data_IF_230915575661
#
_entry.id   IF_230915575661
#
_cell.length_a   1.000
_cell.length_b   1.000
_cell.length_c   1.000
_cell.angle_alpha   90.00
_cell.angle_beta   90.00
_cell.angle_gamma   90.00
#
_symmetry.space_group_name_H-M   'P 1'
#
loop_
_entity.id
_entity.type
_entity.pdbx_description
1 polymer ?
#
# COMPACT_ATOMS: atom_id res chain seq x y z
N UNK A 1 20.61 -23.59 2.38
CA UNK A 1 20.07 -22.45 3.41
C UNK A 1 20.71 -21.38 2.75
N UNK A 2 19.70 -20.55 1.74
CA UNK A 2 20.30 -19.23 1.38
C UNK A 2 20.55 -18.29 2.46
N UNK A 3 21.46 -17.49 2.17
CA UNK A 3 21.98 -16.25 3.12
C UNK A 3 21.16 -15.11 2.99
N UNK A 4 20.23 -14.46 4.16
CA UNK A 4 19.37 -13.32 4.05
C UNK A 4 20.28 -12.38 3.54
N UNK A 5 20.10 -11.35 2.22
CA UNK A 5 20.37 -9.97 2.27
C UNK A 5 19.91 -9.19 2.50
N UNK A 6 19.97 -8.34 3.40
CA UNK A 6 19.49 -7.31 4.00
C UNK A 6 20.89 -6.10 3.60
N UNK A 7 20.36 -5.24 2.90
CA UNK A 7 21.15 -3.98 3.43
C UNK A 7 20.68 -2.72 3.79
N UNK A 8 21.72 -1.56 4.14
CA UNK A 8 21.06 -0.40 4.51
C UNK A 8 22.25 0.44 3.64
N UNK A 9 21.22 1.15 2.84
CA UNK A 9 22.00 2.02 1.86
C UNK A 9 21.70 3.64 2.29
N UNK A 10 22.32 4.48 2.03
CA UNK A 10 22.01 5.94 1.79
C UNK A 10 20.67 6.18 3.37
N UNK A 11 20.77 5.27 4.41
CA UNK A 11 19.47 5.62 5.32
C UNK A 11 18.47 4.20 4.77
N UNK A 12 17.87 4.11 3.53
CA UNK A 12 17.42 2.81 3.53
C UNK A 12 17.92 1.76 3.76
N UNK A 13 16.22 1.14 4.29
CA UNK A 13 16.81 -0.46 4.36
C UNK A 13 16.27 -1.33 3.21
N UNK A 14 17.30 -1.74 2.20
CA UNK A 14 16.71 -2.81 1.37
C UNK A 14 16.83 -4.24 1.80
N UNK A 15 15.48 -4.86 1.81
CA UNK A 15 15.46 -6.24 1.56
C UNK A 15 15.16 -7.17 0.63
N UNK A 16 16.22 -8.20 0.49
CA UNK A 16 16.07 -9.05 -0.54
C UNK A 16 15.62 -10.84 -0.49
N UNK A 17 14.90 -10.80 -1.34
CA UNK A 17 14.08 -12.16 -1.26
C UNK A 17 13.18 -11.82 -0.29
N UNK A 18 11.90 -11.25 -0.10
CA UNK A 18 11.10 -10.86 0.47
C UNK A 18 10.38 -12.00 1.10
N UNK A 19 10.32 -12.59 2.41
CA UNK A 19 9.57 -13.64 3.14
C UNK A 19 8.59 -13.18 4.04
N UNK A 20 7.14 -13.88 4.09
CA UNK A 20 6.21 -13.66 5.20
C UNK A 20 6.67 -13.56 6.38
N UNK A 21 7.75 -13.46 7.07
CA UNK A 21 8.60 -13.09 8.38
C UNK A 21 9.12 -11.41 8.39
N UNK A 22 9.24 -11.63 7.35
CA UNK A 22 9.68 -9.86 6.87
C UNK A 22 8.73 -8.89 7.03
N UNK A 23 7.42 -9.58 6.86
CA UNK A 23 6.21 -8.53 6.92
C UNK A 23 6.16 -8.10 8.69
N UNK A 24 5.38 -6.65 8.81
CA UNK A 24 5.28 -6.13 10.26
C UNK A 24 6.07 -4.69 10.02
N UNK A 25 5.99 -4.26 11.21
CA UNK A 25 6.14 -2.62 11.01
C UNK A 25 7.56 -1.48 11.54
N UNK A 26 8.07 -1.37 10.27
CA UNK A 26 9.22 -1.01 10.47
C UNK A 26 9.71 0.56 10.75
N UNK A 27 10.75 1.24 11.76
CA UNK A 27 10.65 2.40 11.79
C UNK A 27 12.33 2.87 11.46
N UNK A 28 12.06 3.99 10.97
CA UNK A 28 13.49 4.49 10.64
C UNK A 28 13.55 5.65 11.75
N UNK A 29 15.28 5.45 12.66
CA UNK A 29 15.29 6.22 13.45
C UNK A 29 16.84 6.88 13.36
N UNK A 30 17.18 8.21 13.48
CA UNK A 30 17.85 8.79 12.74
C UNK A 30 18.20 9.61 13.79
N UNK A 31 19.28 9.65 14.86
CA UNK A 31 19.79 10.07 15.99
C UNK A 31 18.25 10.47 16.98
N UNK A 32 18.03 11.02 17.22
CA UNK A 32 16.90 11.88 18.19
C UNK A 32 15.36 11.74 17.30
N UNK A 33 15.64 11.47 16.26
CA UNK A 33 14.52 12.04 15.74
C UNK A 33 13.61 10.49 14.77
N UNK A 34 12.22 10.69 15.12
CA UNK A 34 11.83 8.94 14.65
C UNK A 34 10.73 9.47 13.64
N UNK A 35 10.60 8.61 12.35
CA UNK A 35 10.60 8.69 11.36
C UNK A 35 8.92 8.05 11.60
N UNK A 36 7.78 8.26 10.70
CA UNK A 36 6.57 7.39 10.81
C UNK A 36 6.59 5.95 10.60
N UNK A 37 5.78 5.45 10.90
CA UNK A 37 5.66 3.97 10.55
C UNK A 37 5.62 3.55 9.38
N UNK A 38 6.47 2.57 8.92
CA UNK A 38 6.64 1.69 7.70
C UNK A 38 5.68 0.26 8.12
N UNK A 39 4.65 0.04 7.43
CA UNK A 39 4.28 -1.40 7.21
C UNK A 39 4.14 -2.21 6.31
N UNK A 40 5.26 -3.10 6.78
CA UNK A 40 5.55 -3.92 5.43
C UNK A 40 4.57 -5.00 5.66
N UNK A 41 4.03 -5.47 4.41
CA UNK A 41 3.11 -6.97 4.01
C UNK A 41 3.32 -7.41 2.96
N UNK A 42 4.05 -8.75 3.29
CA UNK A 42 4.44 -10.04 2.44
C UNK A 42 3.04 -10.77 2.08
N UNK A 43 2.75 -10.52 0.58
CA UNK A 43 1.77 -11.52 -0.39
C UNK A 43 2.81 -12.67 -0.58
N UNK A 44 1.91 -13.77 0.39
CA UNK A 44 2.41 -15.19 -0.32
C UNK A 44 1.31 -15.29 -1.58
N UNK A 45 2.29 -16.17 -2.56
CA UNK A 45 1.20 -16.56 -3.91
C UNK A 45 0.19 -17.81 -3.54
N UNK A 46 0.73 -18.26 -2.18
CA UNK A 46 -0.64 -18.90 -1.43
C UNK A 46 -2.04 -18.37 -1.23
N UNK A 47 -1.58 -16.90 -0.78
CA UNK A 47 -2.72 -15.75 -0.07
C UNK A 47 -3.67 -16.05 -1.25
N UNK A 48 -4.98 -16.56 -1.25
CA UNK A 48 -5.89 -16.73 -1.91
C UNK A 48 -6.30 -14.69 -2.00
N UNK A 49 -5.96 -14.42 -3.55
CA UNK A 49 -6.71 -12.87 -3.90
C UNK A 49 -7.45 -13.02 -4.60
N UNK A 50 -8.97 -12.17 -4.55
CA UNK A 50 -9.31 -11.58 -5.20
C UNK A 50 -9.04 -10.71 -6.52
N UNK A 51 -9.59 -10.96 -7.87
CA UNK A 51 -9.44 -10.21 -8.98
C UNK A 51 -10.72 -9.65 -9.08
N UNK A 52 -10.47 -8.10 -9.01
CA UNK A 52 -11.30 -6.90 -9.04
C UNK A 52 -10.99 -6.17 -10.11
N UNK A 53 -12.47 -5.28 -10.50
CA UNK A 53 -12.08 -4.36 -11.49
C UNK A 53 -12.36 -2.86 -10.73
N UNK A 54 -12.47 -1.58 -11.93
CA UNK A 54 -12.16 -0.65 -11.22
C UNK A 54 -14.01 -0.27 -11.61
N UNK A 55 -14.55 0.81 -11.10
CA UNK A 55 -15.76 1.05 -11.47
C UNK A 55 -16.15 1.24 -12.92
N UNK A 56 -15.34 1.53 -13.57
CA UNK A 56 -15.04 2.03 -14.96
C UNK A 56 -15.15 0.70 -16.01
N UNK A 57 -15.20 -0.42 -15.27
CA UNK A 57 -15.05 -1.31 -16.68
C UNK A 57 -16.46 -2.96 -15.90
N UNK A 58 -16.40 -3.52 -16.55
CA UNK A 58 -17.65 -4.48 -16.28
C UNK A 58 -16.67 -5.68 -15.94
N UNK A 59 -17.01 -5.93 -14.36
CA UNK A 59 -16.39 -7.26 -13.69
C UNK A 59 -16.73 -7.26 -12.36
N UNK A 60 -16.46 -7.85 -11.24
CA UNK A 60 -16.63 -8.00 -10.09
C UNK A 60 -15.70 -6.42 -9.39
N UNK A 61 -16.59 -5.98 -8.55
CA UNK A 61 -16.29 -4.81 -8.01
C UNK A 61 -15.56 -5.31 -6.48
N UNK A 62 -14.45 -4.31 -6.87
CA UNK A 62 -14.31 -4.49 -4.89
C UNK A 62 -15.24 -4.54 -3.65
N UNK A 63 -14.80 -5.24 -3.10
CA UNK A 63 -15.75 -5.80 -1.90
C UNK A 63 -16.06 -4.21 -0.78
N UNK A 64 -17.47 -4.06 -0.83
CA UNK A 64 -17.57 -2.75 -0.38
C UNK A 64 -17.36 -2.67 1.18
N UNK A 65 -16.86 -1.47 1.29
CA UNK A 65 -16.95 -1.89 3.42
C UNK A 65 -18.20 -2.44 3.73
N UNK A 66 -18.04 -2.78 5.31
CA UNK A 66 -18.90 -4.01 5.99
C UNK A 66 -18.77 -3.41 7.33
N UNK A 67 -19.89 -3.46 7.81
CA UNK A 67 -19.67 -3.01 9.13
C UNK A 67 -19.63 -4.96 10.01
N UNK A 68 -18.90 -4.78 11.01
CA UNK A 68 -18.56 -6.41 11.55
C UNK A 68 -19.18 -5.72 13.04
N UNK A 69 -18.90 -4.77 13.71
CA UNK A 69 -20.22 -4.61 15.16
C UNK A 69 -20.56 -2.94 15.16
N UNK A 70 -21.23 -2.58 15.79
CA UNK A 70 -21.92 -1.06 15.89
C UNK A 70 -20.44 -0.25 15.59
N UNK A 71 -19.17 -0.18 16.16
CA UNK A 71 -18.05 0.53 15.92
C UNK A 71 -16.88 0.49 15.02
N UNK A 72 -17.10 -0.66 14.59
CA UNK A 72 -15.73 -1.61 13.57
C UNK A 72 -16.23 -1.39 12.68
N UNK A 73 -15.66 -1.11 11.35
CA UNK A 73 -16.05 -1.41 9.78
C UNK A 73 -14.74 -2.87 9.45
N UNK A 74 -15.07 -3.57 8.62
CA UNK A 74 -13.85 -4.01 7.63
C UNK A 74 -14.17 -2.79 6.21
N UNK A 75 -12.62 -2.80 5.55
CA UNK A 75 -12.64 -2.29 4.77
C UNK A 75 -11.48 -2.74 3.57
N UNK A 76 -11.31 -2.31 2.29
CA UNK A 76 -10.11 -2.70 1.23
C UNK A 76 -9.68 -1.59 1.55
N UNK A 77 -8.42 -1.60 1.93
CA UNK A 77 -7.49 0.00 2.18
C UNK A 77 -6.46 -0.58 0.66
N UNK A 78 -6.28 0.41 -0.30
CA UNK A 78 -5.41 0.52 -1.08
C UNK A 78 -4.42 1.00 -1.56
N UNK A 79 -3.35 0.35 -2.14
CA UNK A 79 -2.63 0.93 -2.54
C UNK A 79 -2.81 1.71 -3.55
N UNK A 80 -0.92 2.50 -3.70
CA UNK A 80 -1.22 3.54 -4.83
C UNK A 80 -0.93 1.99 -6.33
N UNK A 81 -1.03 3.20 -7.56
CA UNK A 81 -0.96 1.75 -8.50
C UNK A 81 0.39 1.65 -8.51
N UNK A 82 1.32 0.55 -9.18
CA UNK A 82 2.44 0.04 -9.62
C UNK A 82 2.92 1.06 -10.71
N UNK A 83 4.02 1.13 -11.09
CA UNK A 83 4.36 1.72 -12.23
C UNK A 83 4.36 0.59 -13.44
N UNK A 84 3.96 1.07 -14.56
CA UNK A 84 3.48 0.69 -15.88
C UNK A 84 4.37 -0.99 -15.79
N UNK A 85 4.28 -2.18 -16.12
CA UNK A 85 5.04 -2.58 -16.92
C UNK A 85 5.85 -2.72 -17.90
N UNK A 86 5.59 -2.05 -18.79
CA UNK A 86 5.99 -2.03 -19.97
C UNK A 86 5.93 -0.25 -20.28
N UNK A 87 6.82 0.56 -21.12
CA UNK A 87 6.93 1.82 -21.64
C UNK A 87 6.53 1.70 -23.37
N UNK A 88 6.32 2.61 -23.84
CA UNK A 88 6.03 2.77 -25.58
C UNK A 88 4.88 1.90 -26.04
N UNK A 89 5.02 0.64 -25.21
CA UNK A 89 3.44 -0.12 -26.00
C UNK A 89 2.61 -0.32 -24.62
N UNK A 90 1.70 -1.00 -25.05
CA UNK A 90 0.54 -1.18 -24.01
C UNK A 90 1.33 -1.96 -22.99
N UNK A 91 1.16 -1.73 -21.38
CA UNK A 91 1.56 -2.30 -20.20
C UNK A 91 0.84 -2.66 -19.33
N UNK A 92 0.82 -3.50 -18.32
CA UNK A 92 -0.27 -3.67 -17.21
C UNK A 92 0.29 -2.94 -15.79
N UNK A 93 -0.44 -2.45 -15.11
CA UNK A 93 -0.30 -2.02 -13.76
C UNK A 93 -1.31 -2.39 -12.84
N UNK A 94 -0.51 -2.92 -11.69
CA UNK A 94 -1.49 -3.32 -10.63
C UNK A 94 -1.27 -2.41 -9.08
N UNK A 95 -2.99 -3.00 -8.10
CA UNK A 95 -2.84 -2.02 -6.79
C UNK A 95 -3.06 -3.21 -6.10
N UNK A 96 -2.74 -3.12 -4.77
CA UNK A 96 -2.93 -4.04 -3.85
C UNK A 96 -4.55 -3.79 -3.08
N UNK A 97 -5.28 -4.58 -2.66
CA UNK A 97 -6.31 -3.79 -1.56
C UNK A 97 -6.37 -4.93 -0.57
N UNK A 98 -6.06 -4.63 0.60
CA UNK A 98 -5.59 -5.62 1.65
C UNK A 98 -6.87 -5.20 2.95
N UNK A 99 -7.14 -5.88 3.35
CA UNK A 99 -8.31 -6.38 4.23
C UNK A 99 -7.63 -5.24 5.52
N UNK A 100 -8.57 -4.40 5.81
CA UNK A 100 -7.97 -3.71 7.09
C UNK A 100 -9.52 -3.43 7.68
N UNK A 101 -9.31 -3.24 9.09
CA UNK A 101 -10.43 -2.80 10.10
C UNK A 101 -10.16 -1.56 11.00
N UNK A 102 -11.50 -0.83 10.89
CA UNK A 102 -11.21 0.26 11.10
C UNK A 102 -12.14 0.71 12.56
N UNK A 103 -11.67 1.81 13.04
CA UNK A 103 -12.99 2.26 14.28
C UNK A 103 -13.75 3.58 13.48
N UNK A 104 -14.66 3.58 14.08
CA UNK A 104 -15.98 4.36 13.02
C UNK A 104 -17.12 3.88 12.56
N UNK A 105 -18.18 4.63 12.69
CA UNK A 105 -19.51 4.73 12.05
C UNK A 105 -19.19 4.78 10.48
N UNK A 106 -19.42 3.48 9.60
CA UNK A 106 -20.05 4.13 8.37
C UNK A 106 -21.39 4.85 8.90
N UNK A 107 -21.70 6.01 8.26
CA UNK A 107 -22.34 7.19 8.19
C UNK A 107 -23.07 6.67 7.24
N UNK A 108 -24.20 6.19 8.30
CA UNK A 108 -25.65 5.43 7.64
C UNK A 108 -26.27 7.04 6.92
N UNK A 109 -25.85 7.02 5.63
CA UNK A 109 -27.17 7.70 5.22
C UNK A 109 -28.22 7.07 4.63
N UNK A 110 -28.79 6.42 5.95
CA UNK A 110 -30.26 6.16 5.75
C UNK A 110 -31.30 6.87 5.50
N UNK A 111 -31.44 6.95 4.32
CA UNK A 111 -33.12 7.76 4.26
C UNK A 111 -33.46 6.23 4.83
N UNK A 112 -34.50 7.02 6.52
CA UNK A 112 -35.46 6.77 6.98
C UNK A 112 -36.73 6.76 6.17
N UNK A 113 -36.27 5.00 5.42
CA UNK A 113 -37.60 3.95 5.46
C UNK A 113 -37.40 2.45 5.55
N UNK A 114 -37.92 1.62 5.87
CA UNK A 114 -37.99 0.21 5.90
C UNK A 114 -37.65 -0.18 7.08
N UNK A 115 -38.23 -0.45 8.43
CA UNK A 115 -38.18 -0.53 9.36
C UNK A 115 -38.16 -2.89 8.59
N UNK A 116 -36.84 -3.20 8.88
CA UNK A 116 -36.99 -4.75 9.41
C UNK A 116 -36.00 -5.33 10.03
N UNK A 117 -36.57 -5.86 10.90
CA UNK A 117 -36.30 -6.76 12.23
C UNK A 117 -35.42 -7.90 11.74
N UNK A 118 -33.93 -8.36 12.45
CA UNK A 118 -33.67 -9.77 12.75
C UNK A 118 -32.19 -9.38 13.69
N UNK A 119 -32.07 -9.64 14.83
CA UNK A 119 -30.82 -9.99 15.17
C UNK A 119 -29.23 -9.29 15.10
N UNK A 120 -29.07 -8.45 16.29
CA UNK A 120 -27.74 -7.89 16.59
C UNK A 120 -27.26 -9.34 17.53
N UNK A 121 -26.87 -10.22 16.82
CA UNK A 121 -25.83 -11.46 17.85
C UNK A 121 -24.50 -11.00 17.72
N UNK A 122 -23.98 -10.11 17.78
CA UNK A 122 -22.05 -9.93 17.76
C UNK A 122 -21.49 -9.21 18.51
N UNK A 123 -22.04 -8.38 19.94
CA UNK A 123 -21.37 -7.07 20.15
C UNK A 123 -20.26 -7.09 20.65
N UNK A 124 -19.20 -7.37 20.01
CA UNK A 124 -17.63 -7.17 20.45
C UNK A 124 -17.57 -6.05 21.25
N UNK A 125 -17.74 -5.81 22.79
CA UNK A 125 -17.39 -4.58 23.09
C UNK A 125 -15.86 -4.35 23.12
N UNK A 126 -14.87 -3.08 22.68
CA UNK A 126 -13.78 -3.27 22.85
C UNK A 126 -13.35 -2.98 24.12
N UNK A 127 -12.50 -3.30 24.78
CA UNK A 127 -11.51 -2.69 25.91
C UNK A 127 -11.07 -1.86 25.78
N UNK A 128 -10.59 -0.86 26.38
CA UNK A 128 -9.64 0.68 26.33
C UNK A 128 -8.51 0.31 25.87
N UNK A 129 -7.74 -0.92 25.60
CA UNK A 129 -6.70 -1.03 24.75
C UNK A 129 -6.97 -1.31 23.23
N UNK A 130 -8.22 -2.09 22.70
CA UNK A 130 -8.70 -2.00 21.84
C UNK A 130 -8.79 -0.19 21.29
N UNK A 131 -9.44 0.49 22.18
CA UNK A 131 -9.84 1.85 21.23
C UNK A 131 -8.51 2.73 21.61
N UNK A 132 -7.60 2.51 21.73
CA UNK A 132 -5.93 3.37 22.21
C UNK A 132 -5.30 3.02 21.13
N UNK A 133 -5.75 1.27 20.60
CA UNK A 133 -4.64 0.59 19.04
C UNK A 133 -5.86 1.69 17.77
N UNK A 134 -7.20 1.72 17.83
CA UNK A 134 -7.41 2.32 16.95
C UNK A 134 -7.41 3.79 17.00
N UNK A 135 -7.16 4.37 18.15
CA UNK A 135 -6.53 5.55 18.00
C UNK A 135 -5.52 5.68 17.49
N UNK A 136 -3.78 5.03 17.83
CA UNK A 136 -2.80 5.09 17.20
C UNK A 136 -2.74 4.53 15.86
N UNK A 137 -3.86 4.10 15.02
CA UNK A 137 -4.28 3.43 14.25
C UNK A 137 -5.02 4.11 13.44
N UNK A 138 -5.46 5.62 12.85
CA UNK A 138 -6.72 6.27 12.38
C UNK A 138 -7.23 5.63 11.31
N UNK A 139 -5.95 5.38 10.27
CA UNK A 139 -6.30 4.26 9.04
C UNK A 139 -7.10 2.93 9.24
N UNK A 140 -6.97 2.53 10.58
CA UNK A 140 -7.41 1.27 10.79
C UNK A 140 -6.03 0.32 10.82
N UNK A 141 -6.08 -0.94 11.08
CA UNK A 141 -5.17 -2.07 11.36
C UNK A 141 -5.12 -3.16 10.27
N UNK A 142 -4.37 -3.24 9.74
CA UNK A 142 -4.87 -4.64 8.62
C UNK A 142 -5.28 -6.18 9.77
N UNK A 143 -5.93 -6.93 8.69
CA UNK A 143 -6.97 -8.10 9.11
C UNK A 143 -5.75 -9.19 9.47
N UNK A 144 -4.83 -9.55 8.77
CA UNK A 144 -3.34 -10.07 9.25
C UNK A 144 -2.79 -10.02 10.18
N UNK A 145 -2.60 -8.40 11.04
CA UNK A 145 -1.68 -7.70 11.52
C UNK A 145 -1.65 -8.88 12.83
N UNK A 146 -0.28 -8.75 13.71
CA UNK A 146 -0.31 -9.43 14.81
C UNK A 146 -0.77 -8.36 15.80
N UNK A 147 -1.24 -7.03 15.79
CA UNK A 147 -1.61 -6.06 16.57
C UNK A 147 -3.16 -6.07 16.63
N UNK A 148 -4.06 -6.56 15.71
CA UNK A 148 -4.85 -7.29 15.94
C UNK A 148 -5.97 -7.78 16.61
N UNK A 149 -6.21 -7.52 17.62
CA UNK A 149 -7.12 -8.47 18.91
C UNK A 149 -7.50 -9.99 18.13
N UNK A 150 -6.85 -11.23 18.69
CA UNK A 150 -7.82 -12.47 18.42
C UNK A 150 -9.30 -12.50 18.63
N UNK A 151 -9.63 -11.75 19.35
CA UNK A 151 -11.31 -11.59 19.57
C UNK A 151 -12.12 -11.22 18.25
N UNK A 152 -11.35 -10.45 17.53
CA UNK A 152 -11.46 -9.76 15.99
C UNK A 152 -11.44 -10.60 14.79
N UNK A 153 -10.50 -10.62 15.32
CA UNK A 153 -9.70 -12.22 14.03
C UNK A 153 -10.79 -12.88 13.61
N UNK A 154 -11.19 -13.80 15.19
CA UNK A 154 -12.13 -14.51 15.05
C UNK A 154 -13.70 -14.80 14.51
N UNK A 155 -13.90 -13.40 13.90
CA UNK A 155 -14.91 -12.97 13.47
C UNK A 155 -15.70 -13.46 12.12
N UNK A 156 -16.98 -13.85 12.01
CA UNK A 156 -16.92 -14.42 10.07
C UNK A 156 -16.76 -13.40 9.58
N UNK A 157 -17.16 -12.49 9.90
CA UNK A 157 -17.07 -11.22 8.45
C UNK A 157 -15.59 -11.11 8.40
N UNK A 158 -14.33 -11.16 8.87
CA UNK A 158 -13.10 -11.46 8.41
C UNK A 158 -12.67 -12.46 7.63
N UNK A 159 -13.10 -13.48 8.35
CA UNK A 159 -13.00 -15.06 7.28
C UNK A 159 -13.48 -15.33 6.05
N UNK A 160 -14.44 -14.35 6.09
CA UNK A 160 -14.86 -14.19 4.05
C UNK A 160 -14.15 -13.31 3.80
N UNK A 161 -13.26 -11.90 4.24
CA UNK A 161 -12.72 -10.67 3.28
C UNK A 161 -11.47 -11.51 3.15
N UNK A 162 -11.24 -11.79 1.84
CA UNK A 162 -9.98 -11.72 0.75
C UNK A 162 -9.57 -10.71 0.49
N UNK A 163 -8.00 -10.70 0.08
CA UNK A 163 -7.34 -9.51 -0.37
C UNK A 163 -7.56 -9.56 -1.19
N UNK A 164 -7.44 -8.15 -1.92
CA UNK A 164 -7.96 -8.09 -3.56
C UNK A 164 -6.80 -7.42 -4.27
N UNK A 165 -6.44 -7.82 -5.57
CA UNK A 165 -6.15 -7.37 -7.00
C UNK A 165 -6.83 -6.39 -7.75
N UNK A 166 -6.16 -5.23 -8.07
CA UNK A 166 -7.48 -4.51 -9.43
C UNK A 166 -5.90 -4.28 -10.40
N UNK A 167 -6.30 -4.91 -11.76
CA UNK A 167 -4.95 -4.67 -13.09
C UNK A 167 -6.13 -3.93 -14.14
N UNK A 168 -4.91 -3.09 -14.07
CA UNK A 168 -5.34 -1.95 -15.00
C UNK A 168 -4.24 -2.37 -16.49
N UNK A 169 -4.42 -1.85 -17.44
CA UNK A 169 -3.45 -0.87 -19.00
C UNK A 169 -3.59 -0.08 -18.44
N UNK A 170 -1.66 0.53 -19.05
CA UNK A 170 -1.11 1.17 -19.11
C UNK A 170 -0.75 1.56 -20.62
N UNK A 171 -0.22 2.54 -20.98
CA UNK A 171 0.82 2.91 -22.14
C UNK A 171 0.97 4.35 -21.79
N UNK A 172 2.33 3.80 -21.12
CA UNK A 172 3.45 5.13 -20.99
C UNK A 172 4.57 5.44 -21.80
N UNK A 173 4.38 6.87 -22.02
CA UNK A 173 5.83 7.16 -23.23
C UNK A 173 7.53 6.15 -22.23
N UNK A 174 8.37 6.36 -22.84
CA UNK A 174 9.60 5.28 -22.31
C UNK A 174 10.23 6.85 -22.12
N UNK A 175 10.82 6.43 -20.91
CA UNK A 175 11.52 8.39 -19.81
C UNK A 175 12.92 7.81 -20.99
N UNK A 176 12.92 8.49 -21.94
CA UNK A 176 14.46 8.79 -21.94
C UNK A 176 15.10 9.30 -21.12
N UNK A 177 16.16 8.20 -20.62
CA UNK A 177 17.29 8.76 -19.81
C UNK A 177 18.39 9.72 -20.79
N UNK A 178 18.31 9.83 -21.78
CA UNK A 178 19.17 10.45 -22.30
C UNK A 178 18.14 12.04 -21.94
N UNK A 179 19.06 13.05 -21.46
CA UNK A 179 18.46 14.52 -21.15
C UNK A 179 19.48 15.03 -22.81
N UNK A 180 18.09 16.15 -23.41
CA UNK A 180 19.31 16.57 -24.20
C UNK A 180 18.52 18.41 -23.71
N UNK A 181 19.81 18.96 -23.57
CA UNK A 181 20.02 20.60 -23.73
C UNK A 181 19.68 20.98 -25.76
N UNK A 182 18.85 21.78 -25.94
CA UNK A 182 19.11 22.97 -27.43
C UNK A 182 18.77 24.13 -26.98
N UNK A 183 19.40 24.33 -28.35
CA UNK A 183 19.79 25.64 -28.73
C UNK A 183 18.21 26.48 -29.15
N UNK A 184 17.64 27.87 -28.96
CA UNK A 184 16.60 28.64 -29.20
C UNK A 184 16.46 28.22 -31.00
N UNK A 185 17.50 28.12 -31.81
CA UNK A 185 17.41 26.94 -32.97
C UNK A 185 17.31 26.00 -33.18
N UNK A 186 17.15 25.34 -32.10
CA UNK A 186 16.73 24.02 -32.00
C UNK A 186 18.49 22.45 -32.34
N UNK A 187 19.62 23.40 -32.37
CA UNK A 187 20.35 22.60 -32.42
C UNK A 187 21.10 21.88 -30.86
N UNK A 188 21.30 20.53 -30.88
CA UNK A 188 21.63 20.00 -29.52
C UNK A 188 23.20 20.58 -28.75
N UNK A 189 22.89 21.35 -27.49
CA UNK A 189 23.93 21.70 -26.90
C UNK A 189 24.85 21.03 -26.05
N UNK A 190 23.79 19.79 -25.22
CA UNK A 190 24.34 19.53 -24.08
C UNK A 190 23.53 17.67 -24.39
N UNK A 191 23.69 17.29 -24.43
CA UNK A 191 23.16 15.06 -24.38
C UNK A 191 23.98 15.10 -23.48
N UNK A 192 22.94 13.82 -22.24
CA UNK A 192 23.53 13.39 -20.98
C UNK A 192 22.75 12.31 -20.72
N UNK A 193 23.77 11.27 -20.17
CA UNK A 193 22.88 10.26 -20.29
C UNK A 193 23.00 9.65 -18.51
N UNK A 194 21.10 10.15 -18.08
CA UNK A 194 21.01 9.86 -16.79
C UNK A 194 21.42 7.94 -16.20
N UNK A 195 21.54 7.03 -17.04
CA UNK A 195 21.46 5.81 -16.34
C UNK A 195 22.93 5.51 -15.83
N UNK A 196 23.97 6.48 -16.28
CA UNK A 196 25.42 6.24 -16.11
C UNK A 196 26.01 6.94 -14.56
N UNK A 197 24.37 7.93 -13.74
CA UNK A 197 24.76 8.72 -13.46
C UNK A 197 24.86 9.67 -13.30
N UNK A 198 25.32 10.43 -14.48
CA UNK A 198 25.85 11.91 -15.02
C UNK A 198 24.62 12.02 -15.42
N UNK A 199 24.81 13.22 -14.92
CA UNK A 199 23.65 14.35 -14.97
C UNK A 199 24.19 15.69 -15.37
N UNK A 200 23.53 16.82 -16.41
CA UNK A 200 23.57 17.77 -16.79
C UNK A 200 23.02 19.05 -15.26
N UNK A 201 24.10 19.95 -15.61
CA UNK A 201 23.99 20.96 -14.21
C UNK A 201 22.96 21.76 -14.67
N UNK A 202 22.21 21.73 -15.69
CA UNK A 202 21.05 22.74 -16.11
C UNK A 202 19.62 21.64 -16.33
N UNK A 203 19.54 20.52 -16.03
CA UNK A 203 18.98 19.54 -16.07
C UNK A 203 18.18 20.15 -14.06
N UNK A 204 16.58 20.11 -14.06
CA UNK A 204 16.05 20.58 -12.81
C UNK A 204 16.25 19.08 -11.94
N UNK A 205 16.78 19.66 -10.50
CA UNK A 205 16.59 18.20 -9.51
C UNK A 205 15.21 17.67 -9.83
N UNK A 206 15.48 16.39 -9.53
CA UNK A 206 14.68 15.18 -9.24
C UNK A 206 13.63 15.98 -8.58
N UNK A 207 12.07 15.76 -8.49
CA UNK A 207 11.16 16.19 -7.58
C UNK A 207 11.69 14.86 -6.46
N UNK A 208 11.81 15.86 -5.36
CA UNK A 208 11.66 15.10 -3.96
C UNK A 208 10.90 14.40 -3.70
N UNK A 209 10.62 13.38 -3.17
CA UNK A 209 9.76 11.81 -2.98
C UNK A 209 8.93 13.11 -1.93
N UNK A 210 7.54 13.05 -1.89
CA UNK A 210 6.55 13.43 -1.39
C UNK A 210 6.97 12.85 0.25
N UNK A 211 6.72 13.87 1.40
CA UNK A 211 6.94 13.51 2.73
C UNK A 211 5.89 12.51 3.38
N UNK A 212 6.40 10.99 3.62
CA UNK A 212 4.84 10.37 3.71
C UNK A 212 4.90 10.21 5.43
N UNK A 213 3.76 10.73 5.65
CA UNK A 213 3.05 10.09 7.58
C UNK A 213 3.02 9.04 7.82
N UNK A 214 2.46 7.97 6.70
CA UNK A 214 2.98 6.80 6.98
C UNK A 214 2.51 6.03 5.90
N UNK A 215 3.70 4.94 5.25
CA UNK A 215 3.64 4.28 4.44
C UNK A 215 3.34 2.57 4.65
N UNK A 216 2.41 2.48 3.52
CA UNK A 216 2.25 0.86 3.63
C UNK A 216 2.85 0.33 2.42
N UNK A 217 4.08 -0.56 2.02
CA UNK A 217 4.49 -1.17 1.23
C UNK A 217 4.18 -2.39 1.60
N UNK A 218 3.51 -2.97 0.11
CA UNK A 218 2.94 -4.05 -0.49
C UNK A 218 4.16 -5.06 -1.01
N UNK A 219 4.88 -6.08 -0.91
CA UNK A 219 5.98 -6.61 -1.18
C UNK A 219 5.34 -8.03 -1.69
N UNK A 220 5.81 -8.71 -2.98
CA UNK A 220 5.50 -10.05 -3.29
C UNK A 220 6.39 -11.10 -3.00
N UNK A 221 6.18 -12.35 -2.14
CA UNK A 221 7.46 -13.08 -1.65
C UNK A 221 8.82 -13.19 -3.21
N UNK A 222 9.86 -13.08 -2.54
CA UNK A 222 10.91 -13.20 -3.29
C UNK A 222 11.34 -11.62 -4.11
N UNK A 223 10.56 -10.90 -3.53
CA UNK A 223 10.22 -9.36 -4.47
C UNK A 223 11.43 -8.99 -3.71
N UNK A 224 11.78 -7.60 -4.03
CA UNK A 224 12.94 -6.70 -3.34
C UNK A 224 12.40 -5.93 -2.73
N UNK A 225 12.65 -5.29 -1.61
CA UNK A 225 11.86 -4.04 -1.03
C UNK A 225 12.85 -3.27 -0.69
N UNK A 226 12.14 -2.08 -0.92
CA UNK A 226 13.10 -0.84 -0.27
C UNK A 226 12.13 0.28 0.83
N UNK A 227 12.51 0.28 1.83
CA UNK A 227 11.95 0.80 2.73
C UNK A 227 12.70 1.94 3.14
N UNK A 228 12.01 3.58 2.80
CA UNK A 228 12.54 4.29 2.28
C UNK A 228 12.34 5.41 3.70
N UNK A 229 13.33 5.91 4.30
CA UNK A 229 13.83 6.41 5.37
C UNK A 229 13.93 7.99 5.23
N UNK A 230 13.33 8.50 5.63
CA UNK A 230 12.95 10.42 5.32
C UNK A 230 14.45 10.88 6.14
N UNK A 231 15.46 11.20 5.10
CA UNK A 231 16.74 11.39 5.64
C UNK A 231 16.99 12.36 4.16
#
# INVERSE_FOLDING_TARGET
MEEKEMAVDDGDLIIFYVRPPDAGVYQCQIGFAVSGLVILEVLDDEDPYTVVKPHSSRGPYSSPPKPITSELVVFSSWSVWSECSRCGVVGRRRRYGICYVGYGELNQNKNKDEASDSSSEDSVLLDDVGIKLFQAFPGGVPCGSQLLPKTIKKLPALGSRRNEIMIALCKIPCKSQVFELRSNKGEIIERTNNSEGVYSLRQKEPPQPPTVVQDIIFAAKGSRVIVKCPG
#
